data_IF_907608467985
#
_entry.id   IF_907608467985
#
_cell.length_a   1.000
_cell.length_b   1.000
_cell.length_c   1.000
_cell.angle_alpha   90.00
_cell.angle_beta   90.00
_cell.angle_gamma   90.00
#
_symmetry.space_group_name_H-M   'P 1'
#
loop_
_entity.id
_entity.type
_entity.pdbx_description
1 polymer ?
#
# COMPACT_ATOMS: atom_id res chain seq x y z
N UNK A 1 -12.93 30.93 -13.96
CA UNK A 1 -13.68 30.17 -14.39
C UNK A 1 -12.69 29.27 -15.60
N UNK A 2 -12.10 28.27 -15.08
CA UNK A 2 -11.53 27.53 -16.00
C UNK A 2 -12.14 26.67 -16.36
N UNK A 3 -12.60 26.01 -18.02
CA UNK A 3 -13.27 24.96 -18.70
C UNK A 3 -13.11 23.53 -18.60
N UNK A 4 -13.59 23.16 -17.79
CA UNK A 4 -12.68 21.64 -17.24
C UNK A 4 -13.42 20.44 -18.14
N UNK A 5 -13.77 21.30 -19.61
CA UNK A 5 -13.66 19.92 -20.96
C UNK A 5 -12.82 19.49 -21.18
N UNK A 6 -12.37 18.23 -20.77
CA UNK A 6 -11.55 17.52 -20.99
C UNK A 6 -12.62 16.27 -21.34
N UNK A 7 -12.61 16.43 -23.16
CA UNK A 7 -13.67 14.97 -23.56
C UNK A 7 -12.22 14.50 -23.37
N UNK A 8 -12.68 13.16 -22.26
CA UNK A 8 -12.08 12.12 -22.36
C UNK A 8 -11.91 11.13 -23.55
N UNK A 9 -10.92 10.97 -24.40
CA UNK A 9 -10.50 9.86 -25.38
C UNK A 9 -11.08 8.72 -24.32
N UNK A 10 -11.50 7.77 -25.25
CA UNK A 10 -12.09 6.37 -25.33
C UNK A 10 -10.80 6.06 -24.50
N UNK A 11 -10.85 4.96 -22.88
CA UNK A 11 -9.82 4.11 -22.64
C UNK A 11 -9.71 3.25 -23.22
N UNK A 12 -8.58 2.13 -23.79
CA UNK A 12 -8.04 1.06 -24.44
C UNK A 12 -9.06 0.31 -23.43
N UNK A 13 -8.73 -1.15 -23.85
CA UNK A 13 -9.82 -2.01 -22.73
C UNK A 13 -9.16 -2.29 -21.58
N UNK A 14 -7.33 -1.90 -21.92
CA UNK A 14 -6.67 -2.64 -20.84
C UNK A 14 -6.58 -1.16 -19.40
N UNK A 15 -6.65 -0.22 -19.85
CA UNK A 15 -6.82 0.91 -19.10
C UNK A 15 -8.08 0.87 -18.60
N UNK A 16 -9.10 0.49 -19.04
CA UNK A 16 -10.48 0.28 -18.38
C UNK A 16 -10.79 -0.14 -16.99
N UNK A 17 -9.84 -1.56 -17.52
CA UNK A 17 -10.00 -2.99 -15.91
C UNK A 17 -8.81 -2.13 -15.25
N UNK A 18 -7.63 -1.36 -15.30
CA UNK A 18 -7.15 -1.33 -14.75
C UNK A 18 -7.54 -0.04 -13.43
N UNK A 19 -8.14 0.93 -14.32
CA UNK A 19 -9.26 2.67 -13.44
C UNK A 19 -9.82 1.75 -12.51
N UNK A 20 -10.73 1.00 -13.14
CA UNK A 20 -11.87 0.04 -12.51
C UNK A 20 -11.15 -0.44 -11.24
N UNK A 21 -10.14 -1.30 -11.54
CA UNK A 21 -10.22 -2.28 -10.25
C UNK A 21 -9.16 -0.93 -9.17
N UNK A 22 -8.45 -0.15 -9.78
CA UNK A 22 -8.01 0.68 -8.92
C UNK A 22 -8.78 1.66 -8.04
N UNK A 23 -10.24 1.94 -8.95
CA UNK A 23 -11.27 2.69 -7.94
C UNK A 23 -11.62 2.14 -7.13
N UNK A 24 -12.17 0.54 -7.75
CA UNK A 24 -12.30 -0.08 -6.00
C UNK A 24 -11.36 -1.10 -5.43
N UNK A 25 -10.41 -0.54 -4.87
CA UNK A 25 -9.70 -0.28 -4.32
C UNK A 25 -9.59 0.59 -3.61
N UNK A 26 -9.59 1.75 -3.86
CA UNK A 26 -9.70 3.50 -3.27
C UNK A 26 -11.12 3.55 -2.54
N UNK A 27 -12.17 3.00 -3.26
CA UNK A 27 -13.66 2.93 -2.29
C UNK A 27 -13.41 1.81 -1.61
N UNK A 28 -12.58 0.69 -1.38
CA UNK A 28 -12.60 -0.21 -0.30
C UNK A 28 -11.58 0.22 0.69
N UNK A 29 -10.37 0.95 0.77
CA UNK A 29 -9.52 1.72 1.81
C UNK A 29 -10.27 2.97 2.34
N UNK A 30 -11.02 3.74 1.70
CA UNK A 30 -12.16 4.67 1.85
C UNK A 30 -13.03 4.39 3.25
N UNK A 31 -13.61 3.53 3.08
CA UNK A 31 -15.18 2.51 3.60
C UNK A 31 -14.29 1.63 5.48
N UNK A 32 -13.17 1.29 4.72
CA UNK A 32 -12.02 0.72 5.79
C UNK A 32 -11.64 2.21 6.65
N UNK A 33 -11.27 3.43 6.33
CA UNK A 33 -10.93 4.57 7.01
C UNK A 33 -12.22 5.17 7.80
N UNK A 34 -13.65 4.48 7.21
CA UNK A 34 -14.87 4.73 7.92
C UNK A 34 -15.05 6.35 7.21
N UNK A 35 -15.05 6.81 6.10
CA UNK A 35 -15.09 8.03 5.12
C UNK A 35 -15.86 8.32 4.30
N UNK A 36 -16.69 8.95 4.61
CA UNK A 36 -17.44 9.66 3.02
C UNK A 36 -17.49 9.62 1.64
N UNK A 37 -17.49 9.67 0.44
CA UNK A 37 -16.91 10.18 -0.88
C UNK A 37 -17.39 11.73 -0.46
N UNK A 38 -18.09 12.57 0.28
CA UNK A 38 -17.93 13.81 0.24
C UNK A 38 -16.76 14.51 1.15
N UNK A 39 -16.60 13.88 2.54
CA UNK A 39 -15.14 14.16 3.00
C UNK A 39 -14.31 13.96 2.59
N UNK A 40 -13.90 13.24 1.67
CA UNK A 40 -12.59 12.59 0.68
C UNK A 40 -12.64 13.59 -0.50
N UNK A 41 -13.29 14.05 -1.02
CA UNK A 41 -13.88 14.85 -2.33
C UNK A 41 -13.26 15.98 -1.36
N UNK A 42 -13.77 16.37 -0.49
CA UNK A 42 -13.87 17.74 0.16
C UNK A 42 -12.15 17.88 0.49
N UNK A 43 -11.33 16.98 0.53
CA UNK A 43 -9.64 16.99 1.36
C UNK A 43 -9.15 16.90 -0.28
N UNK A 44 -9.45 16.34 -0.80
CA UNK A 44 -8.25 16.43 -2.30
C UNK A 44 -8.94 17.27 -2.83
N UNK A 45 -10.03 18.36 -2.77
CA UNK A 45 -10.28 19.45 -3.75
C UNK A 45 -10.86 19.35 -4.46
N UNK A 46 -11.37 18.35 -4.53
CA UNK A 46 -12.57 17.63 -6.06
C UNK A 46 -13.63 17.70 -6.37
N UNK A 47 -14.66 17.89 -7.31
CA UNK A 47 -16.03 17.95 -6.72
C UNK A 47 -16.14 15.95 -6.49
N UNK A 48 -17.38 16.22 -5.27
CA UNK A 48 -18.16 14.80 -5.06
C UNK A 48 -18.04 13.64 -6.24
N UNK A 49 -18.78 14.36 -7.00
CA UNK A 49 -19.14 13.71 -8.16
C UNK A 49 -17.76 13.19 -9.30
N UNK A 50 -16.71 13.99 -8.95
CA UNK A 50 -15.45 13.10 -9.87
C UNK A 50 -14.91 12.40 -9.33
N UNK A 51 -15.12 12.58 -7.56
CA UNK A 51 -14.64 11.27 -7.04
C UNK A 51 -15.11 10.38 -6.65
N UNK A 52 -17.00 10.24 -6.54
CA UNK A 52 -17.16 9.30 -6.91
C UNK A 52 -17.39 8.30 -8.90
N UNK A 53 -16.81 9.25 -9.80
CA UNK A 53 -16.35 8.47 -10.73
C UNK A 53 -14.81 7.82 -10.96
N UNK A 54 -14.13 8.47 -10.13
CA UNK A 54 -13.01 8.14 -10.26
C UNK A 54 -13.01 6.40 -8.70
N UNK A 55 -14.22 6.21 -7.98
CA UNK A 55 -14.17 4.85 -7.76
C UNK A 55 -14.99 3.59 -7.98
N UNK A 56 -15.50 4.37 -9.30
CA UNK A 56 -16.27 3.28 -10.44
C UNK A 56 -15.57 3.16 -11.60
N UNK A 57 -14.59 3.77 -11.48
CA UNK A 57 -13.42 3.51 -12.93
C UNK A 57 -14.15 4.55 -13.94
N UNK A 58 -15.28 5.32 -14.10
CA UNK A 58 -15.66 6.15 -15.26
C UNK A 58 -14.84 7.13 -15.64
N UNK A 59 -13.86 7.74 -14.60
CA UNK A 59 -13.43 8.66 -14.98
C UNK A 59 -11.60 7.87 -14.38
N UNK A 60 -10.20 9.06 -14.93
CA UNK A 60 -9.26 8.51 -14.34
C UNK A 60 -8.24 8.92 -13.61
N UNK A 61 -8.19 8.68 -12.42
CA UNK A 61 -7.13 9.33 -11.35
C UNK A 61 -6.02 9.63 -11.78
N UNK A 62 -5.68 11.25 -11.23
CA UNK A 62 -5.02 11.53 -11.62
C UNK A 62 -3.71 11.36 -10.55
N UNK A 63 -2.39 10.58 -10.96
CA UNK A 63 -1.41 10.18 -10.47
C UNK A 63 -0.82 11.26 -9.08
N UNK A 64 -1.35 12.63 -9.13
CA UNK A 64 -0.78 13.63 -8.12
C UNK A 64 -1.71 13.15 -7.17
N UNK A 65 -2.89 12.93 -7.01
CA UNK A 65 -3.53 12.29 -6.05
C UNK A 65 -3.08 11.19 -5.42
N UNK A 66 -2.41 10.29 -5.56
CA UNK A 66 -1.95 8.69 -5.49
C UNK A 66 -1.41 9.02 -4.32
N UNK A 67 -0.39 9.92 -3.94
CA UNK A 67 0.12 10.00 -2.75
C UNK A 67 -0.58 10.55 -1.46
N UNK A 68 -1.29 11.93 -1.47
CA UNK A 68 -2.60 12.09 -0.75
C UNK A 68 -4.02 11.16 -0.09
N UNK A 69 -4.15 10.27 -1.54
CA UNK A 69 -4.82 8.97 -0.92
C UNK A 69 -4.24 8.12 -0.16
N UNK A 70 -3.12 7.46 -0.05
CA UNK A 70 -2.46 6.59 0.42
C UNK A 70 -1.93 7.10 1.58
N UNK A 71 -1.45 8.55 2.05
CA UNK A 71 -1.22 9.10 3.44
C UNK A 71 -2.93 9.02 4.28
N UNK A 72 -3.77 9.38 3.33
CA UNK A 72 -5.14 9.47 4.00
C UNK A 72 -5.76 7.98 4.46
N UNK A 73 -5.37 6.71 3.88
CA UNK A 73 -5.72 5.27 4.28
C UNK A 73 -5.20 4.90 5.14
N UNK A 74 -3.40 5.63 5.38
CA UNK A 74 -2.84 4.47 5.62
C UNK A 74 -2.12 3.51 5.26
N UNK A 75 -1.67 3.50 3.80
CA UNK A 75 -1.71 2.66 3.18
C UNK A 75 -0.61 3.23 2.12
N UNK A 76 0.47 2.12 1.30
CA UNK A 76 1.24 2.44 0.43
C UNK A 76 0.36 3.01 -0.86
N UNK A 77 1.11 3.59 -2.04
CA UNK A 77 0.75 3.75 -3.18
C UNK A 77 0.91 2.38 -3.90
N UNK A 78 1.65 1.97 -3.24
CA UNK A 78 1.97 0.46 -4.09
C UNK A 78 0.50 -0.42 -4.15
N UNK A 79 0.27 -0.69 -2.77
CA UNK A 79 -1.01 -1.23 -2.23
C UNK A 79 -1.81 -1.05 -2.92
N UNK A 80 -2.25 0.78 -3.41
CA UNK A 80 -3.17 0.93 -4.02
C UNK A 80 -3.49 0.97 -5.35
N UNK A 81 -2.46 0.70 -6.02
CA UNK A 81 -1.90 0.17 -7.58
C UNK A 81 -2.38 -1.31 -7.67
N UNK A 82 -1.56 -2.24 -6.64
CA UNK A 82 -1.60 -3.47 -6.89
C UNK A 82 -2.35 -4.51 -6.00
N UNK A 83 -2.89 -3.97 -5.02
CA UNK A 83 -4.08 -4.55 -4.00
C UNK A 83 -3.32 -5.49 -3.15
N UNK A 84 -1.89 -5.60 -3.13
CA UNK A 84 -1.09 -6.78 -2.28
C UNK A 84 -0.91 -5.94 -1.49
N UNK A 85 -0.97 -6.72 -0.06
CA UNK A 85 -0.77 -5.90 0.93
C UNK A 85 0.87 -5.46 1.73
N UNK A 86 1.35 -4.93 1.96
CA UNK A 86 2.76 -4.45 2.44
C UNK A 86 3.69 -5.98 2.93
N UNK A 87 3.31 -7.05 3.05
CA UNK A 87 4.05 -7.95 3.25
C UNK A 87 4.23 -8.89 1.81
N UNK A 88 4.00 -8.60 1.00
CA UNK A 88 4.57 -9.57 -0.71
C UNK A 88 5.24 -8.84 -1.55
N UNK A 89 6.62 -7.90 -1.11
CA UNK A 89 7.26 -7.61 -1.69
C UNK A 89 8.27 -7.07 -0.62
N UNK A 90 9.93 -8.05 -0.63
CA UNK A 90 11.29 -7.79 0.42
C UNK A 90 11.26 -6.01 -0.28
N UNK A 91 10.96 -5.53 1.31
CA UNK A 91 11.54 -3.91 1.45
C UNK A 91 10.68 -2.87 1.29
N UNK A 92 9.98 -3.23 2.49
CA UNK A 92 9.63 -1.81 3.50
C UNK A 92 10.87 -1.50 4.53
N UNK A 93 11.45 -0.89 3.74
CA UNK A 93 12.87 0.06 4.79
C UNK A 93 11.72 0.54 6.29
N UNK A 94 11.47 0.05 7.16
CA UNK A 94 12.12 0.53 8.55
C UNK A 94 13.04 0.56 9.48
N UNK A 95 13.39 1.27 10.45
CA UNK A 95 14.27 0.78 10.58
C UNK A 95 14.54 -0.45 10.78
N UNK A 96 15.60 -1.25 10.88
CA UNK A 96 15.82 -3.17 10.76
C UNK A 96 14.61 -3.28 11.81
N UNK A 97 14.21 -4.75 11.63
CA UNK A 97 13.91 -4.89 13.43
C UNK A 97 14.91 -5.18 14.25
N UNK A 98 14.77 -5.03 15.66
CA UNK A 98 15.64 -5.36 16.46
C UNK A 98 16.09 -6.72 16.12
N UNK A 99 15.26 -7.63 15.94
CA UNK A 99 15.99 -9.03 15.91
C UNK A 99 16.55 -9.46 14.05
N UNK A 100 16.03 -8.56 13.18
CA UNK A 100 17.47 -8.61 12.41
C UNK A 100 18.41 -7.88 12.42
N UNK A 101 18.57 -6.65 13.22
CA UNK A 101 19.60 -6.02 13.66
C UNK A 101 20.36 -7.01 14.46
N UNK A 102 19.83 -8.17 15.92
CA UNK A 102 20.81 -8.77 16.06
C UNK A 102 21.33 -10.05 14.89
N UNK A 103 19.78 -10.32 14.22
CA UNK A 103 20.99 -11.41 12.69
C UNK A 103 21.76 -10.87 12.60
N UNK A 104 22.12 -10.03 12.14
CA UNK A 104 22.92 -9.20 10.67
C UNK A 104 24.25 -8.62 12.27
N UNK A 105 24.06 -8.47 13.41
CA UNK A 105 25.11 -8.33 14.12
C UNK A 105 25.86 -9.88 14.36
N UNK A 106 25.33 -11.21 14.30
CA UNK A 106 25.65 -12.59 14.45
C UNK A 106 26.10 -13.02 13.36
N UNK A 107 26.09 -12.49 12.24
CA UNK A 107 26.88 -12.91 10.72
C UNK A 107 28.44 -12.51 11.24
N UNK A 108 28.37 -11.42 11.87
CA UNK A 108 29.75 -10.56 11.99
C UNK A 108 30.54 -11.53 12.90
N UNK A 109 29.65 -12.10 13.89
CA UNK A 109 30.58 -12.83 14.78
C UNK A 109 31.58 -14.24 14.34
N UNK A 110 32.99 -14.46 15.25
CA UNK A 110 33.34 -15.72 14.86
C UNK A 110 32.47 -16.98 14.61
N UNK A 111 33.11 -17.78 13.69
CA UNK A 111 32.10 -18.96 13.76
C UNK A 111 31.80 -19.94 14.89
N UNK A 112 32.68 -19.91 15.87
CA UNK A 112 32.15 -20.66 17.52
C UNK A 112 31.67 -19.73 17.85
N UNK A 113 31.71 -18.65 17.83
CA UNK A 113 29.90 -18.03 18.70
C UNK A 113 28.84 -18.11 17.94
N UNK A 114 28.83 -18.07 16.26
CA UNK A 114 27.79 -18.23 15.37
C UNK A 114 27.08 -19.70 15.86
N UNK A 115 27.91 -20.65 15.86
CA UNK A 115 27.43 -22.19 16.54
C UNK A 115 26.52 -22.02 17.78
N UNK A 116 26.96 -21.65 18.69
CA UNK A 116 26.27 -21.63 20.25
C UNK A 116 24.90 -20.55 19.37
N UNK A 117 24.96 -19.45 19.39
CA UNK A 117 23.86 -18.60 18.74
C UNK A 117 22.56 -19.91 18.20
N UNK A 118 23.24 -20.86 17.06
CA UNK A 118 22.26 -21.61 16.42
C UNK A 118 21.72 -22.94 17.25
N UNK A 119 22.51 -22.88 18.01
CA UNK A 119 21.99 -24.03 19.67
C UNK A 119 21.10 -24.06 20.36
N UNK A 120 21.24 -22.54 20.73
CA UNK A 120 20.33 -21.90 21.34
C UNK A 120 18.94 -21.61 20.89
N UNK A 121 18.61 -21.02 19.43
CA UNK A 121 17.64 -20.93 18.40
C UNK A 121 16.94 -22.18 18.26
N UNK A 122 17.69 -23.63 17.77
CA UNK A 122 17.18 -24.66 17.66
C UNK A 122 16.43 -25.56 19.66
N UNK A 123 17.15 -24.84 20.12
CA UNK A 123 16.34 -25.51 21.48
C UNK A 123 14.96 -24.66 21.90
N UNK A 124 15.02 -22.88 21.60
CA UNK A 124 13.94 -22.32 21.42
C UNK A 124 12.45 -22.73 20.43
N UNK A 125 13.53 -23.00 19.31
CA UNK A 125 11.95 -23.43 18.08
C UNK A 125 11.51 -25.04 18.63
N UNK A 126 12.41 -26.06 18.98
CA UNK A 126 12.12 -27.46 19.57
C UNK A 126 10.85 -27.28 20.69
N UNK A 127 10.60 -25.84 21.25
CA UNK A 127 10.27 -26.23 22.44
C UNK A 127 9.25 -25.38 22.40
N UNK A 128 8.61 -24.75 21.45
CA UNK A 128 7.21 -24.62 20.93
C UNK A 128 6.80 -25.10 19.78
N UNK A 129 6.93 -26.61 19.43
CA UNK A 129 6.57 -27.01 18.19
C UNK A 129 5.59 -28.12 18.99
N UNK A 130 5.37 -28.33 19.86
CA UNK A 130 4.58 -29.28 20.74
C UNK A 130 2.70 -28.59 21.14
#
# INVERSE_FOLDING_TARGET
MADLRRVSAPMKDKDASFFKALGERIAQARKDAGLTQAVLAERLGVPQQTYAHYEVGRARIPASLLPELAEMFDVSVDELLTGEPAGRRPGKRGPVSRLQQQVDAICLLPKAKQRVVSEVLDAMLAQHAS
#
